data_IF_818158829522
#
_entry.id   IF_818158829522
#
_cell.length_a   1.000
_cell.length_b   1.000
_cell.length_c   1.000
_cell.angle_alpha   90.00
_cell.angle_beta   90.00
_cell.angle_gamma   90.00
#
_symmetry.space_group_name_H-M   'P 1'
#
loop_
_entity.id
_entity.type
_entity.pdbx_description
1 polymer ?
#
# COMPACT_ATOMS: atom_id res chain seq x y z
N UNK A 1 -1.26 2.91 14.61
CA UNK A 1 -1.62 3.48 13.28
C UNK A 1 -0.35 3.68 12.36
N UNK A 2 -0.86 3.00 11.28
CA UNK A 2 0.34 3.27 9.75
C UNK A 2 0.26 4.18 9.23
N UNK A 3 1.09 5.16 8.98
CA UNK A 3 0.95 6.03 8.02
C UNK A 3 2.38 6.12 7.20
N UNK A 4 1.67 6.18 6.09
CA UNK A 4 3.00 6.05 5.14
C UNK A 4 3.22 7.09 3.88
N UNK A 5 4.34 7.60 3.50
CA UNK A 5 4.53 8.17 2.37
C UNK A 5 5.45 7.53 1.83
N UNK A 6 4.82 7.44 0.66
CA UNK A 6 5.78 6.64 -0.19
C UNK A 6 6.12 8.22 -1.65
N UNK A 7 7.15 8.30 -2.09
CA UNK A 7 7.45 9.09 -3.31
C UNK A 7 8.32 8.28 -4.18
N UNK A 8 8.13 8.53 -5.80
CA UNK A 8 8.62 7.78 -6.81
C UNK A 8 10.09 8.71 -7.09
N UNK A 9 10.80 8.37 -7.82
CA UNK A 9 12.32 8.70 -8.29
C UNK A 9 11.32 9.89 -9.38
N UNK A 10 10.61 9.50 -10.20
CA UNK A 10 9.89 10.58 -11.27
C UNK A 10 8.97 11.69 -11.01
N UNK A 11 9.00 12.21 -9.10
CA UNK A 11 8.95 13.18 -8.69
C UNK A 11 6.97 12.66 -8.20
N UNK A 12 6.54 11.61 -7.98
CA UNK A 12 5.07 11.54 -7.89
C UNK A 12 5.09 11.12 -6.04
N UNK A 13 4.23 11.55 -5.50
CA UNK A 13 4.51 11.03 -4.38
C UNK A 13 2.49 10.42 -3.57
N UNK A 14 2.72 9.49 -2.67
CA UNK A 14 1.25 9.24 -2.63
C UNK A 14 1.67 8.94 -0.67
N UNK A 15 0.03 9.19 -0.15
CA UNK A 15 0.57 9.39 1.48
C UNK A 15 -0.74 8.63 1.79
N UNK A 16 -0.64 7.25 2.58
CA UNK A 16 -1.56 6.13 3.12
C UNK A 16 -1.78 6.11 4.80
N UNK A 17 -2.71 6.00 4.51
CA UNK A 17 -3.19 6.07 6.30
C UNK A 17 -3.52 4.12 6.44
N UNK A 18 -3.24 3.79 7.09
CA UNK A 18 -4.06 2.07 7.79
C UNK A 18 -4.11 1.44 6.30
N UNK A 19 -3.07 1.80 5.41
CA UNK A 19 -3.47 0.83 4.05
C UNK A 19 -4.29 1.89 3.26
N UNK A 20 -4.84 2.94 3.46
CA UNK A 20 -5.33 3.69 2.32
C UNK A 20 -5.28 5.09 2.11
N UNK A 21 -4.91 4.43 0.67
CA UNK A 21 -4.58 6.00 0.05
C UNK A 21 -5.31 7.34 0.81
N UNK A 22 -5.19 7.88 0.86
CA UNK A 22 -5.73 9.41 1.50
C UNK A 22 -5.30 10.70 0.84
N UNK A 23 -4.03 10.76 -0.33
CA UNK A 23 -3.66 11.87 -0.87
C UNK A 23 -2.82 11.24 -1.98
N UNK A 24 -2.76 12.14 -3.30
CA UNK A 24 -1.46 11.65 -4.02
C UNK A 24 -0.86 12.96 -5.12
N UNK A 25 0.30 12.86 -5.52
CA UNK A 25 1.06 13.93 -6.33
C UNK A 25 0.93 13.21 -7.63
N UNK A 26 0.79 13.81 -8.25
CA UNK A 26 1.46 13.15 -10.01
C UNK A 26 1.87 14.53 -10.55
N UNK A 27 3.18 14.14 -10.67
CA UNK A 27 4.58 15.41 -11.14
C UNK A 27 4.16 15.56 -12.48
N UNK A 28 3.75 14.27 -13.71
CA UNK A 28 3.41 14.90 -14.90
C UNK A 28 2.28 15.81 -15.24
N UNK A 29 1.01 16.21 -14.27
CA UNK A 29 -0.33 16.06 -14.50
C UNK A 29 -0.25 17.69 -13.17
N UNK A 30 -0.17 17.57 -12.00
CA UNK A 30 -0.68 18.12 -11.39
C UNK A 30 0.16 19.87 -11.34
N UNK A 31 -0.27 20.70 -10.29
CA UNK A 31 0.29 21.65 -10.54
C UNK A 31 1.20 21.46 -9.31
N UNK A 32 2.40 22.55 -9.38
CA UNK A 32 3.61 21.91 -8.12
C UNK A 32 3.42 22.37 -6.48
N UNK A 33 2.29 23.33 -6.45
CA UNK A 33 1.29 23.92 -5.07
C UNK A 33 0.77 22.32 -4.68
N UNK A 34 0.29 21.30 -5.14
CA UNK A 34 -0.37 20.33 -4.87
C UNK A 34 0.51 18.99 -4.30
N UNK A 35 1.84 19.07 -4.88
CA UNK A 35 3.18 18.58 -3.89
C UNK A 35 2.51 19.03 -2.29
N UNK A 36 2.83 20.24 -2.14
CA UNK A 36 2.77 20.87 -0.77
C UNK A 36 1.80 20.17 0.08
N UNK A 37 0.60 20.66 -1.08
CA UNK A 37 -1.12 20.00 0.21
C UNK A 37 -0.64 18.64 0.82
N UNK A 38 -0.59 17.76 -0.70
CA UNK A 38 -0.34 16.27 -0.10
C UNK A 38 1.12 16.24 0.89
N UNK A 39 2.14 16.61 0.78
CA UNK A 39 3.32 16.79 2.07
C UNK A 39 2.29 17.22 3.80
N UNK A 40 1.58 18.48 3.24
CA UNK A 40 0.82 18.60 4.27
C UNK A 40 0.02 17.82 5.22
N UNK A 41 -0.68 16.81 4.11
CA UNK A 41 -1.81 16.19 4.71
C UNK A 41 -1.09 14.78 5.69
N UNK A 42 0.12 14.85 5.07
CA UNK A 42 1.57 13.28 6.53
C UNK A 42 0.91 14.07 7.55
N UNK A 43 1.96 15.25 7.54
CA UNK A 43 2.15 15.90 9.07
C UNK A 43 1.07 15.99 9.72
N UNK A 44 0.20 16.40 9.11
CA UNK A 44 -1.02 16.77 9.66
C UNK A 44 -1.94 15.82 10.31
N UNK A 45 -1.72 14.63 9.55
CA UNK A 45 -2.78 13.06 10.15
C UNK A 45 -1.68 12.69 11.07
N UNK A 46 -0.22 13.19 11.15
CA UNK A 46 0.60 12.08 12.16
C UNK A 46 0.48 13.21 13.32
N UNK A 47 0.32 14.48 13.28
CA UNK A 47 0.06 15.15 14.35
C UNK A 47 -0.81 14.79 14.99
N UNK A 48 -2.30 14.78 14.33
CA UNK A 48 -3.38 14.18 14.69
C UNK A 48 -3.87 12.91 15.09
N UNK A 49 -2.99 11.94 15.14
CA UNK A 49 -3.04 10.65 15.26
C UNK A 49 -2.17 10.29 15.77
N UNK A 50 -0.48 10.72 16.23
CA UNK A 50 0.26 10.49 17.00
C UNK A 50 1.11 9.19 16.18
N UNK A 51 0.68 9.06 14.96
CA UNK A 51 1.62 8.16 14.25
C UNK A 51 2.25 8.60 13.48
N UNK A 52 4.23 8.03 13.72
CA UNK A 52 5.30 8.09 12.99
C UNK A 52 4.83 8.13 11.50
N UNK A 53 5.62 8.92 10.46
CA UNK A 53 5.31 9.11 9.50
C UNK A 53 6.60 7.92 8.92
N UNK A 54 5.90 6.69 8.26
CA UNK A 54 7.25 6.11 7.46
C UNK A 54 7.32 6.39 6.23
N UNK A 55 8.81 6.69 5.72
CA UNK A 55 8.57 7.12 4.32
C UNK A 55 9.31 6.40 3.72
N UNK A 56 9.12 6.18 2.31
CA UNK A 56 9.75 5.19 1.28
C UNK A 56 9.56 5.78 0.10
N UNK A 57 10.38 5.29 -0.86
CA UNK A 57 11.31 5.80 -2.07
C UNK A 57 11.49 4.55 -2.85
N UNK A 58 10.87 5.17 -3.96
CA UNK A 58 10.65 3.57 -5.07
C UNK A 58 11.39 3.66 -6.84
N UNK A 59 11.30 3.06 -7.10
CA UNK A 59 11.37 3.46 -8.65
C UNK A 59 10.59 2.42 -9.54
N UNK A 60 8.80 3.19 -9.76
CA UNK A 60 8.02 2.63 -10.24
C UNK A 60 8.19 1.29 -11.17
N UNK A 61 7.76 -0.05 -10.79
CA UNK A 61 7.69 -1.18 -11.72
C UNK A 61 7.47 -0.64 -13.17
N UNK A 62 7.49 -1.41 -14.09
CA UNK A 62 6.80 -0.91 -15.49
C UNK A 62 5.34 -1.09 -15.73
N UNK A 63 4.60 -2.24 -14.77
CA UNK A 63 3.56 -2.35 -14.38
C UNK A 63 2.66 -1.14 -13.84
N UNK A 64 3.67 -0.01 -13.35
CA UNK A 64 3.14 0.49 -11.88
C UNK A 64 1.83 1.43 -12.72
N UNK A 65 0.76 1.21 -12.61
CA UNK A 65 -0.49 2.26 -13.30
C UNK A 65 -1.43 3.00 -11.99
N UNK A 66 -1.36 2.07 -11.04
CA UNK A 66 -2.13 3.03 -9.69
C UNK A 66 -1.74 2.79 -8.29
N UNK A 67 -1.54 3.50 -7.55
CA UNK A 67 -0.84 3.55 -6.29
C UNK A 67 -1.49 2.64 -5.79
N UNK A 68 -2.98 2.39 -5.28
CA UNK A 68 -3.76 0.95 -4.87
C UNK A 68 -3.80 0.05 -5.15
N UNK A 69 -3.52 -0.56 -6.73
CA UNK A 69 -3.28 -1.68 -7.18
C UNK A 69 -1.95 -2.32 -7.29
N UNK A 70 -0.66 -1.20 -7.16
CA UNK A 70 0.72 -1.85 -7.78
C UNK A 70 0.52 -2.56 -6.31
N UNK A 71 1.14 -3.80 -6.70
CA UNK A 71 2.22 -4.91 -5.58
C UNK A 71 3.25 -4.36 -5.41
N UNK A 72 4.09 -3.62 -5.69
CA UNK A 72 5.42 -2.54 -4.97
C UNK A 72 4.61 -1.90 -3.75
N UNK A 73 3.39 -1.26 -3.64
CA UNK A 73 2.75 -0.34 -2.94
C UNK A 73 2.25 -1.16 -1.88
N UNK A 74 1.70 -2.47 -2.35
CA UNK A 74 1.29 -3.55 -1.46
C UNK A 74 2.49 -3.77 -0.43
N UNK A 75 3.82 -4.15 -0.75
CA UNK A 75 4.73 -5.16 -0.43
C UNK A 75 5.08 -3.81 1.00
N UNK A 76 4.93 -2.83 0.49
CA UNK A 76 5.60 -1.50 1.59
C UNK A 76 4.28 -1.68 2.88
N UNK A 77 3.32 -1.22 2.47
CA UNK A 77 2.08 -1.27 3.26
C UNK A 77 1.83 -2.44 4.28
N UNK A 78 2.13 -3.64 3.49
CA UNK A 78 2.27 -5.28 4.28
C UNK A 78 3.12 -6.08 3.93
N UNK A 79 4.28 -5.77 4.32
CA UNK A 79 5.62 -6.97 4.08
C UNK A 79 5.31 -8.11 4.24
N UNK A 80 4.88 -8.66 5.72
CA UNK A 80 4.05 -9.52 5.97
C UNK A 80 2.85 -10.70 5.35
N UNK A 81 2.53 -9.86 4.33
CA UNK A 81 1.10 -10.55 4.32
C UNK A 81 1.39 -11.84 2.75
N UNK A 82 2.74 -12.11 2.37
CA UNK A 82 2.99 -12.98 1.56
C UNK A 82 3.19 -14.25 2.66
N UNK A 83 3.10 -14.14 3.84
CA UNK A 83 3.33 -15.74 4.69
C UNK A 83 1.45 -16.15 4.34
N UNK A 84 1.35 -16.93 3.38
CA UNK A 84 0.51 -17.73 3.30
C UNK A 84 0.00 -18.55 4.10
N UNK A 85 -0.94 -18.21 4.98
CA UNK A 85 -1.55 -19.08 5.99
C UNK A 85 -1.32 -20.58 5.24
N UNK A 86 -0.96 -21.56 6.11
CA UNK A 86 -0.73 -23.25 5.66
C UNK A 86 -2.13 -23.55 5.68
N UNK A 87 -3.14 -23.38 4.17
CA UNK A 87 -4.32 -23.97 4.76
C UNK A 87 -4.50 -24.89 3.25
N UNK A 88 -3.33 -26.13 2.79
CA UNK A 88 -3.24 -27.25 2.47
C UNK A 88 -3.20 -27.79 2.90
N UNK A 89 -3.76 -29.05 3.65
CA UNK A 89 -4.12 -30.05 3.03
C UNK A 89 -5.30 -30.55 4.29
N UNK A 90 -6.14 -29.92 5.12
CA UNK A 90 -7.03 -30.56 5.58
C UNK A 90 -8.61 -30.80 5.11
N UNK A 91 -8.77 -31.36 3.93
CA UNK A 91 -10.06 -31.65 3.15
C UNK A 91 -9.17 -32.66 2.49
N UNK A 92 -8.79 -34.34 3.04
CA UNK A 92 -9.05 -35.11 1.75
C UNK A 92 -10.35 -35.37 1.65
N UNK A 93 -10.54 -35.82 0.92
CA UNK A 93 -12.03 -36.28 0.38
C UNK A 93 -12.73 -37.48 1.17
N UNK A 94 -13.67 -37.47 1.64
CA UNK A 94 -13.78 -38.82 2.82
C UNK A 94 -14.79 -39.65 1.66
N UNK A 95 -13.94 -40.86 0.64
CA UNK A 95 -14.25 -41.78 0.46
C UNK A 95 -15.87 -41.92 0.56
N UNK A 96 -16.89 -41.63 0.41
CA UNK A 96 -18.17 -42.11 0.47
C UNK A 96 -18.47 -43.84 -0.08
N UNK A 97 -17.83 -44.63 1.14
CA UNK A 97 -18.05 -46.01 0.45
C UNK A 97 -19.77 -46.32 0.67
N UNK A 98 -20.08 -46.42 -0.66
CA UNK A 98 -21.72 -46.43 -1.29
C UNK A 98 -21.69 -48.06 -1.06
N UNK A 99 -22.00 -48.57 0.13
CA UNK A 99 -22.48 -50.18 0.31
C UNK A 99 -23.67 -50.49 1.34
N UNK A 100 -24.95 -51.02 1.36
CA UNK A 100 -24.99 -52.30 0.83
C UNK A 100 -25.63 -52.26 -0.62
#
# INVERSE_FOLDING_TARGET
MDLCSISSEDGDKAVFFNGVLIAYYNAATDEPNVLSFVESVADNLSRASGANIKKAKIDKAPDFVHWEQSKQVENILWPNKTAKPLISDFFSPIELNSQP
#
